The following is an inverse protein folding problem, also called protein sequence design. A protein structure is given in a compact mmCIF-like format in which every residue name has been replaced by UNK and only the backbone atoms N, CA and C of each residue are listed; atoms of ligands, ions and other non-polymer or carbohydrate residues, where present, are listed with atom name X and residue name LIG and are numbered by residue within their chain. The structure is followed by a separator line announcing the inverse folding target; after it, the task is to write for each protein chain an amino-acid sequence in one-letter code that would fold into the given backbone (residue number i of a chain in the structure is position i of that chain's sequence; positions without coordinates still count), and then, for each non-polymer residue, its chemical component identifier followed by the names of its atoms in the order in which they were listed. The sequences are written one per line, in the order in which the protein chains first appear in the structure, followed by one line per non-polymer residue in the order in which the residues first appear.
data_IF_153445237897
#
_entry.id   IF_153445237897
#
_cell.length_a   1.000
_cell.length_b   1.000
_cell.length_c   1.000
_cell.angle_alpha   90.00
_cell.angle_beta   90.00
_cell.angle_gamma   90.00
#
_symmetry.space_group_name_H-M   'P 1'
#
loop_
_entity.id
_entity.type
_entity.pdbx_description
1 polymer ?
#
# COMPACT_ATOMS: atom_id res chain seq x y z
N UNK A 1 2.58 -20.64 31.09
CA UNK A 1 2.80 -19.31 30.76
C UNK A 1 3.31 -19.44 29.12
N UNK A 2 3.27 -19.46 28.37
CA UNK A 2 4.04 -19.12 26.86
C UNK A 2 5.27 -18.58 27.34
N UNK A 3 6.32 -18.75 26.67
CA UNK A 3 7.49 -18.16 26.67
C UNK A 3 7.69 -16.66 26.15
N UNK A 4 6.73 -17.04 25.26
CA UNK A 4 6.32 -15.56 24.45
C UNK A 4 4.66 -14.63 24.73
N UNK A 5 4.76 -14.59 25.38
CA UNK A 5 3.36 -14.16 26.59
C UNK A 5 2.75 -12.83 25.71
N UNK A 6 4.15 -11.84 26.12
CA UNK A 6 4.17 -10.69 25.80
C UNK A 6 3.69 -10.39 24.33
N UNK A 7 3.82 -10.93 23.21
CA UNK A 7 3.97 -10.96 21.90
C UNK A 7 2.11 -11.03 21.40
N UNK A 8 2.19 -10.86 20.46
CA UNK A 8 0.70 -10.63 19.90
C UNK A 8 1.05 -12.27 18.78
N UNK A 9 -0.12 -13.09 19.37
CA UNK A 9 -0.48 -14.53 19.05
C UNK A 9 0.35 -15.03 17.48
N UNK A 10 -0.28 -14.03 16.33
CA UNK A 10 0.15 -14.33 15.41
C UNK A 10 1.93 -14.31 14.80
N UNK A 11 2.65 -13.68 15.88
CA UNK A 11 4.15 -13.53 16.26
C UNK A 11 4.68 -14.67 17.01
N UNK A 12 4.15 -15.48 17.36
CA UNK A 12 4.86 -15.89 18.82
C UNK A 12 5.59 -17.34 18.32
N UNK A 13 5.29 -17.94 16.71
CA UNK A 13 6.20 -18.94 16.07
C UNK A 13 7.02 -18.29 15.71
N UNK A 14 6.85 -16.93 15.11
CA UNK A 14 8.48 -16.70 14.33
C UNK A 14 9.41 -16.03 15.56
N UNK A 15 8.98 -15.69 16.48
CA UNK A 15 9.91 -15.85 18.12
C UNK A 15 11.35 -17.08 18.29
N UNK A 16 10.06 -18.12 18.21
CA UNK A 16 10.83 -19.50 18.10
C UNK A 16 11.75 -19.99 17.40
N UNK A 17 12.07 -19.02 15.75
CA UNK A 17 12.71 -19.92 14.71
C UNK A 17 14.12 -19.32 15.29
N UNK A 18 15.42 -20.56 14.44
CA UNK A 18 16.54 -20.33 14.62
C UNK A 18 16.56 -18.82 14.33
N UNK A 19 18.01 -18.49 14.59
CA UNK A 19 18.27 -16.89 14.19
C UNK A 19 18.65 -16.42 12.95
N UNK A 20 19.19 -17.44 11.96
CA UNK A 20 19.05 -17.20 10.72
C UNK A 20 17.80 -17.04 10.09
N UNK A 21 16.61 -17.80 10.40
CA UNK A 21 15.42 -17.24 9.79
C UNK A 21 14.88 -15.96 10.63
N UNK A 22 14.86 -16.21 11.70
CA UNK A 22 14.29 -14.91 12.79
C UNK A 22 15.09 -13.56 12.13
N UNK A 23 15.98 -13.83 11.74
CA UNK A 23 16.59 -12.71 10.79
C UNK A 23 16.07 -12.12 9.67
N UNK A 24 15.90 -13.09 8.90
CA UNK A 24 15.64 -12.91 7.41
C UNK A 24 13.76 -12.60 7.62
N UNK A 25 13.37 -13.19 8.51
CA UNK A 25 11.56 -12.45 8.78
C UNK A 25 11.79 -11.10 9.34
N UNK A 26 12.40 -10.94 9.96
CA UNK A 26 12.94 -9.56 10.22
C UNK A 26 12.51 -8.28 9.29
N UNK A 27 13.97 -9.21 8.30
CA UNK A 27 14.20 -7.70 7.50
C UNK A 27 13.69 -7.97 6.08
N UNK A 28 12.48 -8.88 6.28
CA UNK A 28 11.31 -9.05 5.23
C UNK A 28 10.69 -7.57 4.95
N UNK A 29 9.63 -7.47 3.88
CA UNK A 29 9.14 -6.32 3.63
C UNK A 29 7.51 -6.93 3.83
N UNK A 30 7.18 -6.46 4.73
CA UNK A 30 5.25 -6.69 5.36
C UNK A 30 4.79 -5.30 5.52
N UNK A 31 3.47 -6.08 5.20
CA UNK A 31 2.32 -4.86 5.57
C UNK A 31 2.04 -4.65 7.25
N UNK A 32 2.30 -3.72 7.79
CA UNK A 32 1.70 -3.63 9.60
C UNK A 32 0.31 -2.71 8.74
N UNK A 33 -0.75 -3.51 10.08
CA UNK A 33 -1.73 -2.73 9.93
C UNK A 33 -2.43 -1.68 10.79
N UNK A 34 -2.44 -0.38 10.47
CA UNK A 34 -3.12 0.48 11.70
C UNK A 34 -3.69 1.20 11.32
N UNK A 35 -4.85 2.22 11.86
CA UNK A 35 -5.93 2.59 12.23
C UNK A 35 -6.00 3.51 10.87
N UNK A 36 -5.05 4.48 11.09
CA UNK A 36 -4.93 5.15 10.07
C UNK A 36 -4.68 4.82 8.92
N UNK A 37 -3.83 4.03 8.47
CA UNK A 37 -3.46 3.13 7.28
C UNK A 37 -4.92 2.85 6.51
N UNK A 38 -5.21 1.97 7.62
CA UNK A 38 -7.22 1.17 7.73
C UNK A 38 -7.86 2.16 6.80
N UNK A 39 -8.04 3.66 7.38
CA UNK A 39 -8.43 4.80 7.05
C UNK A 39 -8.41 5.44 5.77
N UNK A 40 -7.16 5.14 5.19
CA UNK A 40 -6.75 6.06 4.71
C UNK A 40 -7.10 4.81 3.07
N UNK A 41 -7.03 3.73 3.36
CA UNK A 41 -7.38 2.65 2.34
C UNK A 41 -8.95 2.60 1.94
N UNK A 42 -9.33 2.75 2.63
CA UNK A 42 -10.84 2.81 2.69
C UNK A 42 -11.19 4.10 1.89
N UNK A 43 -10.92 5.43 2.50
CA UNK A 43 -11.28 6.60 1.50
C UNK A 43 -10.66 6.43 -0.21
N UNK A 44 -9.18 5.10 -0.20
CA UNK A 44 -8.82 5.10 -1.77
C UNK A 44 -9.89 4.28 -2.13
N UNK A 45 -10.22 3.13 -1.75
CA UNK A 45 -11.34 2.42 -2.18
C UNK A 45 -12.51 2.88 -2.60
N UNK A 46 -13.26 3.85 -1.84
CA UNK A 46 -14.31 4.76 -2.05
C UNK A 46 -14.25 5.88 -3.15
N UNK A 47 -13.14 5.93 -3.68
CA UNK A 47 -12.37 6.73 -4.73
C UNK A 47 -12.18 6.14 -6.05
N UNK A 48 -11.85 4.47 -5.54
CA UNK A 48 -11.89 3.75 -6.73
C UNK A 48 -13.38 3.07 -7.46
N UNK A 49 -14.29 3.17 -6.33
CA UNK A 49 -15.21 2.76 -6.31
C UNK A 49 -16.57 4.19 -6.93
N UNK A 50 -15.95 5.14 -7.21
CA UNK A 50 -17.01 6.33 -7.11
C UNK A 50 -17.46 6.11 -8.79
N UNK A 51 -18.21 6.74 -9.16
CA UNK A 51 -19.61 6.96 -10.31
C UNK A 51 -18.42 7.95 -11.37
N UNK A 52 -18.08 7.63 -11.73
CA UNK A 52 -17.59 8.30 -13.17
C UNK A 52 -18.24 9.93 -13.51
N UNK A 53 -17.49 11.22 -13.35
CA UNK A 53 -17.68 12.15 -13.48
C UNK A 53 -16.91 13.21 -14.07
N UNK A 54 -17.26 14.19 -13.96
CA UNK A 54 -16.70 15.34 -14.97
C UNK A 54 -15.38 16.04 -13.82
N UNK A 55 -15.93 16.05 -12.77
CA UNK A 55 -15.18 16.60 -11.95
C UNK A 55 -15.10 15.02 -10.40
N UNK A 56 -13.82 14.68 -10.99
CA UNK A 56 -13.81 13.49 -9.89
C UNK A 56 -13.35 14.32 -7.96
N UNK A 57 -13.67 13.55 -7.53
CA UNK A 57 -13.05 13.85 -6.18
C UNK A 57 -11.49 13.24 -6.03
N UNK A 58 -11.07 14.48 -4.87
CA UNK A 58 -9.55 13.82 -5.00
C UNK A 58 -9.06 14.01 -3.47
N UNK A 59 -8.10 13.08 -3.23
CA UNK A 59 -7.55 12.68 -2.10
C UNK A 59 -6.11 13.01 -1.85
N UNK A 60 -5.95 14.12 -0.52
CA UNK A 60 -4.20 14.36 -0.71
C UNK A 60 -4.11 13.47 0.54
N UNK A 61 -3.04 12.23 0.66
CA UNK A 61 -2.50 11.80 1.63
C UNK A 61 -1.10 12.45 2.13
N UNK A 62 -1.52 12.94 3.17
CA UNK A 62 0.02 14.14 3.75
C UNK A 62 0.71 13.57 5.01
N UNK A 63 1.86 13.66 5.68
CA UNK A 63 2.47 13.61 6.66
C UNK A 63 3.88 13.73 6.42
N UNK A 64 4.55 13.63 7.77
CA UNK A 64 6.00 13.44 8.02
C UNK A 64 6.78 12.45 7.08
N UNK A 65 8.12 12.48 6.82
CA UNK A 65 8.74 11.67 6.59
C UNK A 65 8.85 10.26 7.10
N UNK A 66 8.32 9.38 6.94
CA UNK A 66 8.40 7.51 7.27
C UNK A 66 7.07 7.72 8.32
N UNK A 67 5.97 7.89 7.55
CA UNK A 67 4.83 7.73 7.99
C UNK A 67 3.91 6.90 7.85
N UNK A 68 4.77 6.28 6.55
CA UNK A 68 4.15 5.06 5.79
C UNK A 68 3.00 5.35 4.64
N UNK A 69 3.07 6.57 4.17
CA UNK A 69 2.69 7.27 2.91
C UNK A 69 2.76 6.59 1.75
N UNK A 70 4.28 5.49 1.33
CA UNK A 70 4.63 5.13 0.07
C UNK A 70 4.13 3.32 0.38
N UNK A 71 3.98 3.29 1.62
CA UNK A 71 3.44 1.68 1.95
C UNK A 71 2.22 1.50 1.77
N UNK A 72 1.11 2.85 2.42
CA UNK A 72 -0.16 2.33 2.22
C UNK A 72 -0.51 2.18 0.27
N UNK A 73 -0.15 3.31 -0.12
CA UNK A 73 0.22 3.40 -1.94
C UNK A 73 -0.05 2.40 -2.45
N UNK A 74 1.43 1.80 -2.18
CA UNK A 74 1.97 0.17 -2.02
C UNK A 74 1.06 -0.88 -2.01
N UNK A 75 0.42 -1.03 -0.90
CA UNK A 75 -0.51 -1.76 -0.20
C UNK A 75 -1.88 -1.48 -1.12
N UNK A 76 -2.48 -0.52 -1.34
CA UNK A 76 -3.49 -0.29 -2.02
C UNK A 76 -3.13 -0.59 -3.95
N UNK A 77 -2.09 -0.56 -4.44
CA UNK A 77 -1.65 -1.32 -5.92
C UNK A 77 -1.82 -2.87 -5.92
N UNK A 78 -1.05 -3.36 -4.84
CA UNK A 78 -1.25 -4.90 -4.61
C UNK A 78 -2.01 -6.13 -4.83
N UNK A 79 -3.42 -5.06 -3.92
CA UNK A 79 -4.59 -4.78 -3.80
C UNK A 79 -5.55 -5.56 -4.90
N UNK A 80 -4.94 -4.19 -5.91
CA UNK A 80 -5.58 -4.03 -7.40
C UNK A 80 -4.49 -4.28 -8.37
N UNK A 81 -4.39 -5.75 -8.38
CA UNK A 81 -3.51 -6.22 -9.58
C UNK A 81 -3.94 -5.59 -11.04
N UNK A 82 -2.96 -5.51 -12.00
CA UNK A 82 -3.18 -5.61 -13.82
C UNK A 82 -4.16 -7.60 -13.56
N UNK A 83 -4.86 -6.61 -14.72
CA UNK A 83 -5.78 -8.34 -14.98
C UNK A 83 -5.49 -8.19 -16.49
N UNK A 84 -5.33 -9.61 -17.03
CA UNK A 84 -4.93 -9.78 -18.66
C UNK A 84 -5.71 -10.64 -19.24
N UNK A 85 -6.82 -10.69 -19.67
CA UNK A 85 -7.95 -11.30 -20.50
C UNK A 85 -7.18 -11.73 -22.04
N UNK A 86 -7.37 -13.08 -21.60
CA UNK A 86 -6.37 -13.88 -22.61
C UNK A 86 -7.16 -13.95 -23.75
N UNK A 87 -8.51 -13.80 -23.78
CA UNK A 87 -9.52 -13.90 -24.97
C UNK A 87 -9.85 -13.01 -25.92
N UNK A 88 -10.03 -11.71 -25.32
CA UNK A 88 -10.02 -10.45 -25.73
C UNK A 88 -8.69 -9.93 -25.83
N UNK A 89 -6.92 -9.79 -25.74
CA UNK A 89 -6.35 -9.50 -25.44
C UNK A 89 -6.12 -8.30 -24.84
N UNK A 90 -6.88 -7.73 -23.92
CA UNK A 90 -7.32 -6.59 -23.27
C UNK A 90 -6.66 -6.48 -21.79
N UNK A 91 -5.62 -5.76 -21.32
CA UNK A 91 -5.12 -5.69 -20.41
C UNK A 91 -5.83 -4.18 -19.57
N UNK A 92 -6.56 -5.18 -18.27
CA UNK A 92 -7.24 -4.03 -17.19
C UNK A 92 -6.17 -3.33 -16.00
N UNK A 93 -5.83 -2.58 -16.02
CA UNK A 93 -5.29 -1.84 -15.26
C UNK A 93 -6.10 -0.67 -13.88
N UNK A 94 -7.03 -1.07 -13.27
CA UNK A 94 -7.93 -0.57 -12.33
C UNK A 94 -7.37 1.11 -11.81
N UNK A 95 -6.05 0.47 -11.11
CA UNK A 95 -5.10 1.66 -10.21
C UNK A 95 -3.58 2.21 -11.57
N UNK A 96 -3.30 3.08 -11.68
CA UNK A 96 -1.60 3.28 -12.13
C UNK A 96 -1.55 4.22 -10.98
N UNK A 97 -0.05 4.14 -10.84
CA UNK A 97 0.93 5.21 -9.77
C UNK A 97 1.85 5.08 -10.37
N UNK A 98 2.33 7.00 -10.06
CA UNK A 98 3.26 7.39 -11.01
C UNK A 98 3.86 7.69 -9.80
N UNK A 99 5.46 8.43 -9.77
CA UNK A 99 6.14 9.00 -9.06
C UNK A 99 6.85 10.29 -9.70
N UNK A 100 6.13 11.41 -9.36
CA UNK A 100 6.52 12.65 -10.19
C UNK A 100 8.48 12.79 -10.12
N UNK A 101 9.04 13.08 -10.76
CA UNK A 101 10.22 13.16 -11.18
C UNK A 101 10.52 14.70 -10.16
N UNK A 102 11.49 14.76 -9.17
CA UNK A 102 11.91 16.06 -8.63
C UNK A 102 12.44 16.97 -9.44
N UNK A 103 11.49 18.25 -9.47
CA UNK A 103 12.22 19.28 -10.29
C UNK A 103 13.39 20.12 -9.21
N UNK A 104 14.23 20.26 -10.21
CA UNK A 104 15.56 21.09 -9.22
C UNK A 104 14.90 22.25 -8.46
N UNK A 105 15.39 21.65 -7.37
CA UNK A 105 14.73 22.40 -6.12
C UNK A 105 13.78 22.29 -5.23
N UNK A 106 13.29 21.67 -5.46
CA UNK A 106 11.72 21.03 -4.64
C UNK A 106 12.54 19.84 -3.45
N UNK A 107 11.82 19.87 -2.63
CA UNK A 107 11.57 19.25 -0.84
C UNK A 107 10.60 17.92 -1.26
N UNK A 108 9.48 17.87 -2.26
CA UNK A 108 8.88 16.61 -2.15
C UNK A 108 8.21 16.48 -3.49
N UNK A 109 8.18 14.87 -3.63
CA UNK A 109 7.54 14.38 -4.63
C UNK A 109 6.40 13.82 -4.05
N UNK A 110 5.28 14.59 -4.80
CA UNK A 110 4.17 13.50 -4.76
C UNK A 110 3.93 12.14 -5.66
N UNK A 111 2.80 11.66 -5.19
CA UNK A 111 2.62 10.33 -5.41
C UNK A 111 1.18 10.61 -6.34
N UNK A 112 1.39 10.65 -7.78
CA UNK A 112 -0.38 10.82 -8.72
C UNK A 112 -1.32 9.28 -8.75
N UNK A 113 -2.17 9.71 -8.53
CA UNK A 113 -3.11 8.00 -8.83
C UNK A 113 -4.00 9.22 -9.85
N UNK A 114 -4.10 7.77 -10.79
CA UNK A 114 -4.75 8.22 -11.77
C UNK A 114 -5.75 6.71 -12.15
N UNK A 115 -6.89 6.10 -12.32
CA UNK A 115 -7.90 5.41 -12.79
C UNK A 115 -7.88 5.47 -14.39
N UNK A 116 -7.24 4.25 -14.58
CA UNK A 116 -7.06 3.73 -16.12
C UNK A 116 -8.96 3.94 -16.54
N UNK A 117 -9.01 4.17 -17.75
CA UNK A 117 -10.53 4.31 -18.43
C UNK A 117 -11.30 2.89 -18.46
#
# INVERSE_FOLDING_TARGET
MSEYGHLLPAYRRQAGLPDAERIAWIRADRWLDFEQARGALARLEDLLAYPRRDRMPCLLLYGDTGMGKTKIIRKFLRDHPATFDKATGVTTMPVVAMQMPKPLGSLTTPAVFTRAP
#
